data_IF_195566193966
#
_entry.id   IF_195566193966
#
_cell.length_a   1.000
_cell.length_b   1.000
_cell.length_c   1.000
_cell.angle_alpha   90.00
_cell.angle_beta   90.00
_cell.angle_gamma   90.00
#
_symmetry.space_group_name_H-M   'P 1'
#
loop_
_entity.id
_entity.type
_entity.pdbx_description
1 polymer ?
#
# COMPACT_ATOMS: atom_id res chain seq x y z
N UNK A 1 -37.32 55.76 40.22
CA UNK A 1 -35.58 54.93 40.08
C UNK A 1 -34.99 55.20 38.91
N UNK A 2 -34.06 55.49 37.73
CA UNK A 2 -33.84 55.33 36.77
C UNK A 2 -32.89 54.36 37.04
N UNK A 3 -32.98 53.55 36.06
CA UNK A 3 -31.67 52.43 35.46
C UNK A 3 -31.14 52.28 34.24
N UNK A 4 -29.97 53.23 33.95
CA UNK A 4 -29.71 53.78 32.62
C UNK A 4 -28.78 51.89 32.03
N UNK A 5 -29.21 52.40 30.57
CA UNK A 5 -28.54 51.76 29.55
C UNK A 5 -27.50 51.99 29.82
N UNK A 6 -26.29 51.09 29.71
CA UNK A 6 -24.82 51.11 29.44
C UNK A 6 -24.66 50.60 27.92
N UNK A 7 -24.25 51.30 26.86
CA UNK A 7 -24.55 51.38 25.58
C UNK A 7 -22.35 50.79 25.81
N UNK A 8 -21.81 50.00 25.18
CA UNK A 8 -20.61 49.51 25.46
C UNK A 8 -20.57 49.53 23.59
N UNK A 9 -19.22 50.75 23.47
CA UNK A 9 -18.54 51.63 22.18
C UNK A 9 -17.13 50.06 22.16
N UNK A 10 -17.65 49.99 21.23
CA UNK A 10 -16.78 48.79 20.53
C UNK A 10 -15.57 49.46 19.40
N UNK A 11 -14.19 49.47 20.45
CA UNK A 11 -12.83 50.27 19.48
C UNK A 11 -12.90 48.93 18.54
N UNK A 12 -12.83 49.57 17.27
CA UNK A 12 -12.46 48.80 16.02
C UNK A 12 -11.15 49.27 15.78
N UNK A 13 -9.45 48.83 16.49
CA UNK A 13 -8.24 49.27 15.90
C UNK A 13 -7.91 48.61 14.76
N UNK A 14 -7.64 49.53 13.25
CA UNK A 14 -7.12 49.45 12.14
C UNK A 14 -5.71 49.08 12.75
N UNK A 15 -5.10 48.08 12.24
CA UNK A 15 -3.84 47.57 12.35
C UNK A 15 -3.48 47.70 10.55
N UNK A 16 -2.21 48.53 10.31
CA UNK A 16 -1.53 48.09 8.88
C UNK A 16 -0.59 47.47 8.84
N UNK A 17 -1.11 46.32 8.09
CA UNK A 17 0.05 44.64 7.83
C UNK A 17 0.85 45.68 6.41
N UNK A 18 2.39 45.84 6.51
CA UNK A 18 3.36 46.52 5.37
C UNK A 18 3.55 45.26 4.82
N UNK A 19 2.88 44.83 3.54
CA UNK A 19 3.48 43.74 2.42
C UNK A 19 4.64 44.28 2.10
N UNK A 20 6.13 43.40 3.03
CA UNK A 20 7.10 43.30 2.33
C UNK A 20 7.75 42.74 1.26
N UNK A 21 7.11 42.53 0.17
CA UNK A 21 7.48 42.08 -1.57
C UNK A 21 9.21 42.38 -1.18
N UNK A 22 9.41 40.97 -0.85
CA UNK A 22 11.17 40.41 -1.67
C UNK A 22 11.10 39.64 -2.87
N UNK A 23 11.35 41.13 -3.89
CA UNK A 23 11.67 40.87 -5.10
C UNK A 23 13.22 40.26 -5.27
N UNK A 24 13.62 38.64 -5.12
CA UNK A 24 14.65 38.47 -5.34
C UNK A 24 14.58 37.81 -7.01
N UNK A 25 15.02 38.81 -7.95
CA UNK A 25 15.05 38.20 -9.20
C UNK A 25 16.66 37.34 -9.28
N UNK A 26 16.40 36.51 -9.27
CA UNK A 26 17.99 36.05 -9.82
C UNK A 26 17.66 35.35 -11.31
N UNK A 27 18.55 35.74 -12.49
CA UNK A 27 18.29 35.27 -13.64
C UNK A 27 19.03 34.01 -13.80
N UNK A 28 18.02 32.57 -14.16
CA UNK A 28 18.69 31.52 -13.90
C UNK A 28 18.82 31.54 -15.85
N UNK A 29 19.88 32.18 -16.21
CA UNK A 29 20.11 31.53 -17.97
C UNK A 29 20.10 29.98 -18.41
N UNK A 30 19.11 29.47 -18.36
CA UNK A 30 18.94 28.06 -19.02
C UNK A 30 19.42 28.38 -20.19
N UNK A 31 20.53 27.71 -20.63
CA UNK A 31 21.16 27.58 -21.69
C UNK A 31 20.37 26.28 -22.55
N UNK A 32 19.34 26.33 -23.12
CA UNK A 32 18.86 25.60 -24.24
C UNK A 32 19.40 25.53 -25.02
N UNK A 33 20.13 24.34 -25.38
CA UNK A 33 20.90 23.65 -26.58
C UNK A 33 19.94 22.87 -27.07
N UNK A 34 19.55 23.29 -28.19
CA UNK A 34 18.45 22.48 -28.92
C UNK A 34 19.61 21.49 -29.52
N UNK A 35 19.36 20.09 -29.63
CA UNK A 35 20.18 19.16 -29.94
C UNK A 35 19.13 19.09 -31.55
N UNK A 36 20.26 19.13 -32.39
CA UNK A 36 19.53 18.48 -33.75
C UNK A 36 19.84 16.69 -33.71
N UNK A 37 18.57 16.45 -33.84
CA UNK A 37 18.01 14.75 -33.72
C UNK A 37 18.75 14.74 -35.42
N UNK A 38 19.74 13.46 -35.57
CA UNK A 38 20.54 13.41 -36.81
C UNK A 38 19.23 12.40 -37.51
N UNK A 39 18.86 13.31 -38.46
CA UNK A 39 17.91 12.66 -40.13
C UNK A 39 19.00 11.61 -40.89
N UNK A 40 18.60 10.27 -40.62
CA UNK A 40 18.58 9.32 -40.92
C UNK A 40 18.19 8.29 -40.81
N UNK A 41 16.96 8.42 -40.85
CA UNK A 41 16.10 7.06 -40.63
C UNK A 41 15.28 6.76 -42.51
N UNK A 42 16.51 5.84 -42.85
CA UNK A 42 16.26 5.46 -43.99
C UNK A 42 15.19 4.17 -43.36
N UNK A 43 14.02 3.59 -43.58
CA UNK A 43 13.33 2.65 -43.63
C UNK A 43 14.17 1.52 -44.25
N UNK A 44 14.12 0.39 -43.67
CA UNK A 44 14.82 -0.71 -44.34
C UNK A 44 14.19 -0.97 -45.31
N UNK A 45 15.05 -1.38 -46.26
CA UNK A 45 14.28 -2.32 -47.40
C UNK A 45 13.08 -3.16 -47.02
N UNK A 46 11.93 -3.08 -47.32
CA UNK A 46 11.14 -4.26 -47.65
C UNK A 46 11.62 -5.64 -47.95
N UNK A 47 11.41 -6.84 -47.74
CA UNK A 47 12.36 -7.89 -48.17
C UNK A 47 11.70 -8.34 -49.40
N UNK A 48 12.22 -8.18 -50.58
CA UNK A 48 11.58 -8.73 -51.56
C UNK A 48 11.89 -10.20 -52.01
N UNK A 49 12.86 -10.68 -50.76
CA UNK A 49 13.08 -12.50 -51.12
C UNK A 49 12.18 -13.18 -49.87
N UNK A 50 11.02 -12.69 -49.38
CA UNK A 50 10.44 -14.12 -49.27
C UNK A 50 9.76 -14.58 -50.15
N UNK A 51 9.89 -15.83 -50.77
CA UNK A 51 8.41 -16.35 -51.60
C UNK A 51 7.70 -16.43 -50.63
N UNK A 52 6.58 -16.11 -51.34
CA UNK A 52 5.27 -16.22 -51.24
C UNK A 52 5.05 -17.42 -50.83
N UNK A 53 5.06 -18.10 -49.46
CA UNK A 53 4.35 -19.75 -49.42
C UNK A 53 3.24 -19.56 -49.22
N UNK A 54 2.58 -19.82 -50.56
CA UNK A 54 1.11 -19.97 -50.90
C UNK A 54 0.14 -20.73 -49.56
N UNK A 55 -0.77 -20.31 -48.98
CA UNK A 55 -1.70 -20.83 -47.49
C UNK A 55 -2.51 -21.76 -48.53
N UNK A 56 -1.78 -23.16 -49.59
CA UNK A 56 -2.86 -24.24 -49.94
C UNK A 56 -1.56 -25.05 -49.76
N UNK A 57 -1.12 -25.87 -48.60
CA UNK A 57 -0.87 -27.09 -48.72
C UNK A 57 -1.78 -27.62 -47.50
N UNK A 58 -2.90 -29.28 -47.63
CA UNK A 58 -3.59 -29.43 -46.64
C UNK A 58 -2.35 -30.22 -46.20
N UNK A 59 -2.33 -29.84 -44.43
CA UNK A 59 -1.23 -30.69 -43.92
C UNK A 59 -2.06 -31.71 -43.21
N UNK A 60 -1.62 -32.79 -43.46
CA UNK A 60 -2.51 -33.78 -42.82
C UNK A 60 -2.75 -33.32 -41.50
N UNK A 61 -3.55 -33.54 -40.68
CA UNK A 61 -3.96 -33.57 -39.08
C UNK A 61 -2.76 -34.46 -38.11
N UNK A 62 -3.03 -34.17 -37.89
CA UNK A 62 -1.28 -34.92 -36.11
C UNK A 62 -2.03 -35.94 -35.79
N UNK A 63 -1.79 -37.18 -35.32
CA UNK A 63 -2.27 -38.51 -34.84
C UNK A 63 -2.14 -37.65 -33.13
N UNK A 64 -3.18 -38.04 -32.81
CA UNK A 64 -3.96 -38.00 -31.28
C UNK A 64 -2.87 -38.98 -31.15
N UNK A 65 -2.25 -39.00 -29.81
CA UNK A 65 -1.29 -39.61 -28.98
C UNK A 65 0.68 -39.66 -29.06
N UNK A 66 0.63 -38.21 -28.57
CA UNK A 66 2.43 -38.38 -28.41
C UNK A 66 2.39 -37.38 -27.15
N UNK A 67 2.24 -38.20 -26.05
CA UNK A 67 2.33 -37.65 -24.78
C UNK A 67 3.72 -38.20 -24.42
N UNK A 68 4.72 -37.54 -24.86
CA UNK A 68 6.66 -37.36 -24.95
C UNK A 68 6.89 -36.13 -24.28
N UNK A 69 7.51 -35.61 -23.04
CA UNK A 69 7.85 -34.73 -22.69
C UNK A 69 9.28 -34.75 -23.79
N UNK A 70 9.33 -33.30 -24.27
CA UNK A 70 11.01 -33.16 -24.77
C UNK A 70 11.87 -32.98 -23.75
N UNK A 71 12.92 -33.94 -24.33
CA UNK A 71 14.31 -34.08 -24.11
C UNK A 71 14.93 -32.90 -23.31
N UNK A 72 15.08 -32.80 -22.19
CA UNK A 72 16.03 -31.81 -21.57
C UNK A 72 17.53 -31.57 -22.25
N UNK A 73 17.75 -30.30 -22.44
CA UNK A 73 19.43 -30.66 -22.96
C UNK A 73 20.13 -30.33 -21.54
N UNK A 74 21.18 -31.25 -22.07
CA UNK A 74 22.80 -31.34 -21.27
C UNK A 74 22.56 -29.83 -20.93
N UNK A 75 22.39 -29.75 -19.38
CA UNK A 75 23.36 -28.32 -18.82
C UNK A 75 25.32 -28.46 -19.44
N UNK A 76 25.24 -27.36 -19.85
CA UNK A 76 26.74 -27.18 -19.53
C UNK A 76 27.26 -26.32 -18.67
N UNK A 77 28.58 -27.88 -17.94
CA UNK A 77 29.26 -27.22 -17.07
C UNK A 77 29.52 -25.68 -16.54
N UNK A 78 29.38 -25.63 -15.98
CA UNK A 78 29.91 -23.88 -15.38
C UNK A 78 31.61 -24.38 -14.54
N UNK A 79 32.19 -23.18 -14.99
CA UNK A 79 33.72 -23.25 -14.51
C UNK A 79 33.56 -23.03 -12.86
N UNK A 80 34.73 -23.63 -12.30
CA UNK A 80 34.62 -23.73 -11.03
C UNK A 80 34.74 -22.05 -10.31
N UNK A 81 34.24 -21.93 -9.23
CA UNK A 81 33.91 -20.43 -8.63
C UNK A 81 35.60 -20.89 -7.85
N UNK A 82 36.23 -20.11 -7.68
CA UNK A 82 37.87 -20.20 -6.57
C UNK A 82 36.87 -20.04 -4.67
N UNK A 83 37.19 -20.53 -4.07
CA UNK A 83 36.66 -20.13 -2.59
C UNK A 83 37.04 -18.68 -1.75
N UNK A 84 36.20 -17.98 -1.73
CA UNK A 84 37.09 -17.09 -0.51
C UNK A 84 36.99 -17.12 0.88
N UNK A 85 38.05 -16.79 1.45
CA UNK A 85 38.44 -17.38 2.93
C UNK A 85 37.27 -16.95 3.99
N UNK A 86 36.95 -17.69 5.05
CA UNK A 86 36.29 -17.18 6.43
C UNK A 86 36.90 -16.48 7.49
N UNK A 87 36.27 -15.50 7.51
CA UNK A 87 36.20 -14.94 8.75
C UNK A 87 35.35 -15.41 9.72
N UNK A 88 36.28 -15.93 10.68
CA UNK A 88 35.87 -16.67 11.87
C UNK A 88 35.82 -15.78 13.07
N UNK A 89 34.77 -15.91 13.30
CA UNK A 89 34.27 -15.09 14.68
C UNK A 89 35.20 -15.69 16.09
N UNK A 90 36.13 -15.36 17.16
CA UNK A 90 35.97 -16.11 18.25
C UNK A 90 34.83 -15.27 19.23
N UNK A 91 34.43 -16.27 19.67
CA UNK A 91 33.09 -16.52 21.44
C UNK A 91 33.89 -17.04 21.99
N UNK A 92 34.45 -16.01 23.04
CA UNK A 92 35.03 -16.03 24.29
C UNK A 92 34.13 -16.26 25.71
N UNK A 93 33.76 -17.54 25.95
CA UNK A 93 32.86 -17.39 27.60
C UNK A 93 33.93 -16.79 28.30
N UNK A 94 33.98 -16.57 29.58
CA UNK A 94 33.94 -16.35 30.88
C UNK A 94 33.32 -15.76 31.94
N UNK A 95 32.61 -15.94 32.80
CA UNK A 95 32.46 -15.26 34.44
C UNK A 95 32.93 -16.39 35.44
N UNK A 96 32.56 -16.13 36.64
CA UNK A 96 32.92 -14.56 37.52
C UNK A 96 34.22 -14.32 38.60
N UNK A 97 34.53 -13.86 38.88
CA UNK A 97 35.40 -13.63 40.05
C UNK A 97 35.04 -12.27 40.72
N UNK A 98 34.57 -12.31 42.05
CA UNK A 98 34.15 -11.15 42.85
C UNK A 98 35.82 -10.31 43.75
N UNK A 99 35.99 -8.90 43.94
CA UNK A 99 36.21 -9.00 45.39
C UNK A 99 35.45 -8.16 45.86
N UNK A 100 35.07 -8.29 47.31
CA UNK A 100 34.52 -6.86 48.00
C UNK A 100 35.58 -5.81 48.11
N UNK A 101 35.07 -4.66 48.81
CA UNK A 101 35.15 -4.22 49.82
C UNK A 101 35.13 -2.37 49.90
N UNK A 102 34.08 -1.83 50.73
CA UNK A 102 34.30 -0.78 51.51
C UNK A 102 33.41 0.47 50.94
N UNK A 103 32.50 1.00 51.59
CA UNK A 103 31.96 2.35 51.86
C UNK A 103 32.91 3.67 52.22
N UNK A 104 31.90 4.63 52.09
CA UNK A 104 31.24 5.39 52.77
C UNK A 104 30.10 6.06 52.45
N UNK A 105 29.18 6.10 52.62
CA UNK A 105 28.13 7.06 52.59
C UNK A 105 28.40 8.55 52.96
N UNK A 106 27.94 9.96 52.08
CA UNK A 106 27.19 10.97 53.33
C UNK A 106 25.79 11.00 52.59
N UNK A 107 25.00 11.42 53.93
CA UNK A 107 24.17 12.07 54.29
C UNK A 107 22.53 12.88 53.37
N UNK A 108 21.71 12.40 53.16
CA UNK A 108 20.73 12.88 53.62
C UNK A 108 20.57 14.73 53.31
N UNK A 109 19.45 14.73 52.06
CA UNK A 109 18.58 16.48 52.06
C UNK A 109 17.07 15.73 51.98
N UNK A 110 16.36 15.80 53.13
CA UNK A 110 15.28 15.78 52.66
C UNK A 110 14.74 17.42 52.58
N UNK A 111 13.93 17.76 51.25
CA UNK A 111 12.97 19.17 51.36
C UNK A 111 13.00 18.65 49.78
N UNK A 112 11.23 18.33 49.66
CA UNK A 112 10.02 18.57 49.42
C UNK A 112 9.03 18.23 49.31
N UNK A 113 7.69 17.54 49.95
CA UNK A 113 6.53 16.91 49.56
C UNK A 113 5.72 17.67 48.46
N UNK A 114 6.02 17.30 47.70
CA UNK A 114 5.34 17.99 45.79
C UNK A 114 3.60 17.13 46.75
N UNK A 115 2.78 18.26 47.12
CA UNK A 115 1.44 17.90 47.43
C UNK A 115 1.06 17.19 45.73
N UNK A 116 0.14 15.79 45.57
CA UNK A 116 -0.18 15.46 44.51
C UNK A 116 -1.20 16.55 43.41
N UNK A 117 -0.48 16.73 42.43
CA UNK A 117 -1.33 17.56 41.66
C UNK A 117 -2.64 16.79 41.13
N UNK A 118 -3.71 16.80 41.75
CA UNK A 118 -4.98 15.85 41.56
C UNK A 118 -5.07 15.45 39.86
N UNK A 119 -5.03 14.14 39.97
CA UNK A 119 -5.39 13.69 38.84
C UNK A 119 -6.81 13.98 37.37
N UNK A 120 -5.93 14.21 36.31
CA UNK A 120 -6.78 14.24 35.53
C UNK A 120 -7.32 13.62 34.88
N UNK A 121 -8.46 13.77 34.46
CA UNK A 121 -9.96 12.77 34.45
C UNK A 121 -8.99 11.78 33.04
N UNK A 122 -8.58 10.87 32.68
CA UNK A 122 -8.06 9.82 31.99
C UNK A 122 -9.40 10.07 30.52
N UNK A 123 -8.84 10.43 29.25
CA UNK A 123 -9.97 10.59 28.42
C UNK A 123 -10.14 9.15 27.72
N UNK A 124 -11.38 9.25 27.50
CA UNK A 124 -11.91 7.80 27.61
C UNK A 124 -11.58 7.84 25.86
N UNK A 125 -11.05 6.75 25.64
CA UNK A 125 -10.97 6.36 24.48
C UNK A 125 -11.73 6.30 23.42
N UNK A 126 -11.89 7.07 22.05
CA UNK A 126 -13.00 6.73 21.49
C UNK A 126 -12.58 5.65 20.52
N UNK A 127 -14.22 4.72 19.99
CA UNK A 127 -13.95 3.70 19.38
C UNK A 127 -13.33 3.73 17.89
N UNK A 128 -12.61 2.61 17.82
CA UNK A 128 -11.65 2.97 16.71
C UNK A 128 -12.99 2.87 15.31
N UNK A 129 -12.96 3.52 14.50
CA UNK A 129 -13.35 4.02 12.79
C UNK A 129 -13.17 2.35 12.31
N UNK A 130 -14.38 1.68 11.81
CA UNK A 130 -14.09 1.06 10.78
C UNK A 130 -13.36 0.97 9.64
N UNK A 131 -12.16 0.02 9.73
CA UNK A 131 -11.35 0.22 8.22
C UNK A 131 -11.90 0.69 7.12
N UNK A 132 -12.99 -0.06 6.47
CA UNK A 132 -13.76 0.56 5.56
C UNK A 132 -15.15 0.28 6.08
N UNK A 133 -16.26 0.85 4.47
CA UNK A 133 -17.75 0.59 5.14
C UNK A 133 -18.25 -0.51 3.35
N UNK A 134 -19.20 -0.90 3.76
CA UNK A 134 -20.15 -1.60 3.01
C UNK A 134 -21.49 -1.60 2.71
N UNK A 135 -21.52 -1.13 1.47
CA UNK A 135 -23.03 -0.78 1.35
C UNK A 135 -24.09 -2.10 1.27
N UNK A 136 -25.48 -1.79 1.70
CA UNK A 136 -26.32 -2.92 1.92
C UNK A 136 -26.02 -3.87 0.29
N UNK A 137 -26.09 -3.62 -0.76
CA UNK A 137 -26.08 -4.02 -1.77
C UNK A 137 -24.64 -5.23 -1.22
N UNK A 138 -23.94 -4.92 -1.75
CA UNK A 138 -22.65 -5.65 -1.31
C UNK A 138 -22.53 -6.75 0.13
N UNK A 139 -23.14 -6.37 0.75
CA UNK A 139 -23.41 -6.99 2.20
C UNK A 139 -24.80 -8.20 1.61
N UNK A 140 -25.16 -8.28 1.17
CA UNK A 140 -26.47 -9.61 0.17
C UNK A 140 -25.72 -10.14 -0.09
N UNK A 141 -24.69 -9.68 -1.06
CA UNK A 141 -23.88 -10.56 -2.06
C UNK A 141 -22.89 -11.46 -1.15
N UNK A 142 -22.23 -10.75 -0.23
CA UNK A 142 -21.18 -11.21 0.80
C UNK A 142 -21.89 -12.48 1.84
N UNK A 143 -23.03 -12.00 2.15
CA UNK A 143 -23.95 -13.39 2.81
C UNK A 143 -24.26 -14.75 2.01
N UNK A 144 -24.91 -14.15 0.75
CA UNK A 144 -25.21 -15.17 -0.38
C UNK A 144 -23.25 -16.41 -0.11
N UNK A 145 -22.63 -15.47 -0.90
CA UNK A 145 -21.13 -15.80 -1.21
C UNK A 145 -20.62 -16.59 0.57
N UNK A 146 -21.29 -16.53 1.60
CA UNK A 146 -20.67 -17.17 2.80
C UNK A 146 -21.86 -18.28 3.15
N UNK A 147 -22.89 -18.05 2.24
CA UNK A 147 -24.21 -19.57 2.39
C UNK A 147 -23.34 -21.03 1.78
N UNK A 148 -22.61 -20.70 1.19
CA UNK A 148 -22.02 -21.74 0.59
C UNK A 148 -21.43 -23.24 1.66
N UNK A 149 -21.40 -24.19 0.87
CA UNK A 149 -21.56 -25.69 1.81
C UNK A 149 -20.35 -25.31 2.62
N UNK A 150 -19.42 -25.41 2.01
CA UNK A 150 -18.02 -24.75 2.99
C UNK A 150 -17.67 -23.77 3.07
N UNK A 151 -18.21 -22.99 4.70
CA UNK A 151 -18.11 -21.59 5.13
C UNK A 151 -16.78 -21.06 5.10
N UNK A 152 -16.20 -20.27 3.75
CA UNK A 152 -15.24 -19.59 3.80
C UNK A 152 -14.87 -18.74 4.23
N UNK A 153 -14.18 -17.44 5.17
CA UNK A 153 -14.07 -16.07 5.48
C UNK A 153 -13.22 -15.42 3.78
N UNK A 154 -13.59 -14.53 3.99
CA UNK A 154 -13.63 -13.47 2.95
C UNK A 154 -12.56 -12.52 3.07
N UNK A 155 -11.21 -12.50 2.30
CA UNK A 155 -10.22 -11.69 2.62
C UNK A 155 -10.36 -10.76 1.23
N UNK A 156 -10.19 -9.52 1.31
CA UNK A 156 -9.91 -8.10 0.49
C UNK A 156 -8.49 -7.82 1.15
N UNK A 157 -7.97 -7.85 -0.70
CA UNK A 157 -6.40 -7.54 -0.53
C UNK A 157 -6.37 -7.16 -2.21
N UNK A 158 -5.07 -6.48 -2.12
CA UNK A 158 -4.18 -5.69 -3.48
C UNK A 158 -3.21 -7.05 -4.01
N UNK A 159 -3.30 -6.87 -5.65
CA UNK A 159 -2.35 -7.44 -5.94
C UNK A 159 -1.91 -6.36 -7.49
N UNK A 160 -0.47 -6.62 -7.72
CA UNK A 160 -0.39 -5.93 -9.08
C UNK A 160 -0.83 -5.79 -10.39
N UNK A 161 -1.46 -5.23 -11.06
CA UNK A 161 -1.88 -5.34 -12.36
C UNK A 161 -1.36 -4.07 -13.45
N UNK A 162 -1.08 -4.27 -14.71
CA UNK A 162 -0.20 -3.67 -15.76
C UNK A 162 1.21 -3.32 -14.67
N UNK A 163 1.19 -2.17 -15.77
CA UNK A 163 3.21 -1.37 -14.98
C UNK A 163 3.55 -1.08 -14.02
N UNK A 164 2.33 -0.68 -13.51
CA UNK A 164 2.71 0.06 -11.96
C UNK A 164 1.29 0.18 -10.98
N UNK A 165 0.22 -0.53 -11.84
CA UNK A 165 -1.07 -0.26 -10.98
C UNK A 165 -1.46 -1.93 -9.55
N UNK A 166 -2.55 -1.00 -8.93
CA UNK A 166 -2.90 -2.00 -7.65
C UNK A 166 -4.49 -2.41 -8.33
N UNK A 167 -4.95 -3.42 -8.01
CA UNK A 167 -6.07 -3.57 -8.08
C UNK A 167 -6.97 -4.85 -6.94
N UNK A 168 -7.89 -4.94 -6.52
CA UNK A 168 -8.60 -4.56 -5.34
C UNK A 168 -8.63 -6.33 -5.70
N UNK A 169 -8.57 -7.46 -5.21
CA UNK A 169 -9.01 -8.81 -5.08
C UNK A 169 -9.45 -9.64 -3.97
N UNK A 170 -10.18 -10.73 -4.18
CA UNK A 170 -11.14 -11.27 -3.08
C UNK A 170 -10.44 -12.82 -3.39
N UNK A 171 -10.08 -13.03 -1.81
CA UNK A 171 -9.53 -14.25 -1.42
C UNK A 171 -10.40 -15.08 -0.23
N UNK A 172 -10.84 -16.27 -0.89
CA UNK A 172 -11.36 -17.29 0.53
C UNK A 172 -10.43 -18.14 1.35
N UNK A 173 -10.43 -17.45 2.56
CA UNK A 173 -9.67 -18.14 3.53
C UNK A 173 -10.58 -18.94 4.50
N UNK A 174 -9.76 -19.86 5.00
CA UNK A 174 -10.48 -20.70 6.57
C UNK A 174 -9.84 -20.04 7.43
N UNK A 175 -8.98 -19.67 7.72
CA UNK A 175 -8.93 -18.30 9.16
C UNK A 175 -8.13 -17.29 8.95
N UNK A 176 -8.41 -16.55 9.84
CA UNK A 176 -7.45 -14.94 9.49
C UNK A 176 -6.29 -15.34 9.95
N UNK A 177 -5.49 -14.37 8.90
CA UNK A 177 -3.93 -13.69 8.94
C UNK A 177 -3.87 -13.52 10.59
N UNK A 178 -2.34 -13.70 11.34
CA UNK A 178 -2.19 -12.25 12.01
C UNK A 178 -2.23 -11.52 11.87
N UNK A 179 -1.62 -10.72 10.62
CA UNK A 179 -1.87 -9.41 10.67
C UNK A 179 -3.16 -8.99 9.91
N UNK A 180 -4.11 -9.61 9.61
CA UNK A 180 -5.31 -9.19 9.20
C UNK A 180 -6.45 -8.51 10.18
N UNK A 181 -6.68 -6.86 9.20
CA UNK A 181 -7.81 -6.42 9.93
C UNK A 181 -9.16 -7.05 10.19
N UNK A 182 -10.48 -7.11 10.96
CA UNK A 182 -11.33 -7.94 10.72
C UNK A 182 -12.25 -6.92 10.83
N UNK A 183 -12.73 -6.85 9.68
CA UNK A 183 -14.17 -5.69 9.76
C UNK A 183 -15.61 -6.83 9.65
N UNK A 184 -16.53 -6.26 11.08
CA UNK A 184 -17.99 -6.49 10.97
C UNK A 184 -18.72 -5.79 10.75
N UNK A 185 -19.86 -5.97 9.78
CA UNK A 185 -20.34 -4.86 9.42
C UNK A 185 -21.92 -5.85 9.04
N UNK A 186 -23.09 -5.31 9.65
CA UNK A 186 -24.63 -6.28 9.18
C UNK A 186 -24.64 -7.61 9.86
N UNK A 187 -23.93 -8.14 10.52
CA UNK A 187 -23.35 -9.27 10.88
C UNK A 187 -22.68 -10.19 9.72
N UNK A 188 -21.88 -9.72 8.74
CA UNK A 188 -21.02 -9.85 8.00
C UNK A 188 -20.06 -9.70 8.34
N UNK A 189 -18.43 -10.79 8.30
CA UNK A 189 -17.10 -10.54 8.74
C UNK A 189 -16.17 -10.76 7.28
N UNK A 190 -15.57 -9.82 6.86
CA UNK A 190 -15.04 -9.37 6.59
C UNK A 190 -13.41 -9.41 6.71
N UNK A 191 -12.54 -10.17 5.95
CA UNK A 191 -11.06 -10.12 6.86
C UNK A 191 -10.69 -9.04 5.43
N UNK A 192 -9.20 -8.12 5.72
CA UNK A 192 -8.30 -6.98 4.98
C UNK A 192 -6.97 -7.51 5.17
N UNK A 193 -6.29 -7.64 4.39
CA UNK A 193 -4.73 -8.20 4.14
C UNK A 193 -4.14 -6.81 4.46
N UNK A 194 -3.09 -7.43 5.25
CA UNK A 194 -2.06 -6.02 6.05
C UNK A 194 -1.39 -5.41 4.84
N UNK A 195 -0.92 -5.76 3.61
CA UNK A 195 -0.68 -5.30 2.55
C UNK A 195 -1.98 -4.12 1.43
N UNK A 196 -3.29 -4.17 1.86
CA UNK A 196 -3.99 -3.64 1.49
C UNK A 196 -4.84 -2.69 2.42
N UNK A 197 -4.54 -2.74 3.34
CA UNK A 197 -5.19 -2.19 4.85
C UNK A 197 -5.23 -0.51 4.22
N UNK A 198 -3.81 -0.13 3.86
CA UNK A 198 -3.52 1.38 3.60
C UNK A 198 -4.33 1.92 2.29
N UNK A 199 -4.58 1.09 1.61
CA UNK A 199 -5.44 1.32 0.44
C UNK A 199 -6.26 0.87 0.44
N UNK A 200 -7.42 0.48 1.21
CA UNK A 200 -8.65 0.44 1.61
C UNK A 200 -9.53 1.18 2.99
N UNK A 201 -8.07 2.04 3.68
CA UNK A 201 -8.99 2.77 4.41
C UNK A 201 -9.67 3.76 3.91
N UNK A 202 -11.00 4.16 5.02
CA UNK A 202 -11.64 5.14 4.01
C UNK A 202 -12.67 4.82 2.77
N UNK A 203 -12.20 3.29 2.04
CA UNK A 203 -13.02 3.21 1.10
C UNK A 203 -14.41 2.76 1.14
N UNK A 204 -15.56 2.73 0.31
CA UNK A 204 -16.79 1.96 0.33
C UNK A 204 -16.95 1.17 -0.78
N UNK A 205 -17.39 -0.48 0.03
CA UNK A 205 -17.28 -1.44 -1.18
C UNK A 205 -18.87 -1.81 -1.39
N UNK A 206 -18.73 -1.82 -2.85
CA UNK A 206 -20.36 -1.89 -3.77
C UNK A 206 -20.42 -3.24 -4.04
N UNK A 207 -21.57 -3.62 -4.72
CA UNK A 207 -22.07 -4.59 -5.73
C UNK A 207 -22.23 -3.79 -7.15
N UNK A 208 -21.88 -4.27 -8.23
CA UNK A 208 -22.28 -4.01 -9.27
C UNK A 208 -22.49 -5.06 -10.10
N UNK A 209 -23.53 -5.45 -10.32
CA UNK A 209 -24.13 -5.80 -11.33
C UNK A 209 -24.88 -5.22 -12.49
N UNK A 210 -24.47 -5.66 -14.00
CA UNK A 210 -24.75 -5.29 -14.93
C UNK A 210 -24.98 -6.49 -15.92
N UNK A 211 -25.52 -6.26 -17.10
CA UNK A 211 -26.03 -7.34 -18.11
C UNK A 211 -25.26 -8.83 -18.31
N UNK A 212 -23.60 -7.99 -18.09
CA UNK A 212 -22.51 -9.42 -18.72
C UNK A 212 -21.58 -9.43 -17.68
N UNK A 213 -21.47 -8.47 -16.48
CA UNK A 213 -20.76 -8.79 -15.29
C UNK A 213 -21.23 -8.51 -14.15
N UNK A 214 -20.53 -8.95 -13.03
CA UNK A 214 -20.93 -8.72 -11.89
C UNK A 214 -19.59 -8.21 -11.01
N UNK A 215 -19.62 -7.60 -10.03
CA UNK A 215 -18.29 -7.17 -9.31
C UNK A 215 -18.52 -6.45 -8.41
N UNK A 216 -17.35 -6.66 -7.20
CA UNK A 216 -17.38 -5.57 -6.30
C UNK A 216 -17.07 -4.40 -6.83
N UNK A 217 -17.56 -3.32 -6.69
CA UNK A 217 -16.82 -2.04 -7.01
C UNK A 217 -15.89 -1.37 -5.59
N UNK A 218 -15.09 -0.91 -5.36
CA UNK A 218 -14.32 -0.04 -4.57
C UNK A 218 -14.26 1.65 -4.70
N UNK A 219 -14.95 2.52 -4.02
CA UNK A 219 -14.99 3.65 -4.33
C UNK A 219 -14.24 4.10 -3.21
N UNK A 220 -12.77 4.07 -3.36
CA UNK A 220 -11.89 5.03 -2.69
C UNK A 220 -11.45 6.32 -2.77
N UNK A 221 -11.52 7.17 -1.89
CA UNK A 221 -11.44 8.85 -1.85
C UNK A 221 -9.84 8.84 -2.12
N UNK A 222 -8.86 8.41 -1.88
CA UNK A 222 -7.47 8.22 -1.23
C UNK A 222 -6.87 8.15 -2.88
N UNK A 223 -7.60 7.47 -4.30
CA UNK A 223 -6.97 7.25 -5.43
C UNK A 223 -6.68 8.31 -6.11
N UNK A 224 -5.47 8.49 -6.30
CA UNK A 224 -4.70 9.53 -7.24
C UNK A 224 -4.80 9.80 -8.73
N UNK A 225 -5.04 8.14 -9.63
CA UNK A 225 -4.83 7.81 -10.50
C UNK A 225 -5.89 6.46 -10.91
N UNK A 226 -6.76 6.49 -12.04
CA UNK A 226 -7.04 5.46 -12.32
C UNK A 226 -7.19 4.95 -13.60
N UNK A 227 -6.49 3.52 -14.06
CA UNK A 227 -6.14 2.98 -15.61
C UNK A 227 -7.45 3.67 -15.89
N UNK A 228 -7.67 3.73 -17.57
CA UNK A 228 -8.48 3.91 -18.92
C UNK A 228 -9.72 3.08 -18.96
N UNK A 229 -9.04 1.83 -18.27
CA UNK A 229 -10.10 0.46 -18.27
C UNK A 229 -10.70 0.00 -16.84
N UNK A 230 -10.27 1.35 -15.84
CA UNK A 230 -11.22 1.08 -14.53
C UNK A 230 -10.49 0.12 -13.72
N UNK A 231 -9.70 -1.32 -14.14
CA UNK A 231 -9.29 -2.21 -13.40
C UNK A 231 -8.07 -1.98 -12.53
N UNK A 232 -7.14 -0.96 -12.20
CA UNK A 232 -6.10 -0.84 -11.80
C UNK A 232 -6.09 0.64 -11.65
N UNK A 233 -5.54 1.10 -9.95
CA UNK A 233 -5.71 2.41 -9.36
C UNK A 233 -4.20 2.36 -8.90
N UNK A 234 -3.82 3.87 -8.17
CA UNK A 234 -2.59 4.48 -7.90
C UNK A 234 -2.91 5.29 -6.98
N UNK A 235 -2.68 5.27 -5.44
CA UNK A 235 -2.98 5.69 -4.05
C UNK A 235 -1.47 6.59 -3.73
#
# INVERSE_FOLDING_TARGET
MFATRSVARVALRRAPNAVRYFSSSRPVAVAYHSYTLPSHNAPPPRGDDVPETSITQPDPLPKVHETRPPPQQPQRPQPPQQPQPQHEAPSQNAAPAIPKASAPVPKLNEKEAQKPKAARPRPKLRARKAAMKLTPAAVEQLREMLDQPDPKLIKVGVRNRGCSGLAYHLEYVDKPGAFDETVEQDGVKVLIDSKALFSIIGSEMDWAEDKLNQRFVFRNPNIKEQCGCGESFMV
#
